data_IF_606964508631
#
_entry.id   IF_606964508631
#
_cell.length_a   1.000
_cell.length_b   1.000
_cell.length_c   1.000
_cell.angle_alpha   90.00
_cell.angle_beta   90.00
_cell.angle_gamma   90.00
#
_symmetry.space_group_name_H-M   'P 1'
#
loop_
_entity.id
_entity.type
_entity.pdbx_description
1 polymer ?
#
# COMPACT_ATOMS: atom_id res chain seq x y z
N UNK A 1 12.80 -2.52 43.15
CA UNK A 1 11.38 -2.82 42.81
C UNK A 1 11.24 -2.64 41.55
N UNK A 2 11.56 -2.12 40.86
CA UNK A 2 11.28 -1.82 39.31
C UNK A 2 11.07 -3.08 38.72
N UNK A 3 12.23 -4.19 38.63
CA UNK A 3 12.18 -5.66 38.08
C UNK A 3 11.02 -6.43 38.33
N UNK A 4 10.57 -6.34 39.34
CA UNK A 4 9.54 -7.30 40.29
C UNK A 4 7.72 -6.31 39.44
N UNK A 5 7.83 -5.19 39.08
CA UNK A 5 7.34 -4.36 38.40
C UNK A 5 6.80 -4.80 37.41
N UNK A 6 8.16 -4.98 36.71
CA UNK A 6 8.15 -5.58 34.81
C UNK A 6 7.74 -6.68 34.44
N UNK A 7 7.89 -7.98 35.71
CA UNK A 7 8.18 -9.11 35.66
C UNK A 7 6.30 -9.42 35.82
N UNK A 8 5.70 -8.71 36.49
CA UNK A 8 4.02 -8.57 36.47
C UNK A 8 3.32 -8.04 35.54
N UNK A 9 3.99 -6.89 34.93
CA UNK A 9 3.03 -6.74 33.61
C UNK A 9 4.03 -7.21 32.66
N UNK A 10 5.01 -8.20 32.27
CA UNK A 10 4.97 -9.33 31.29
C UNK A 10 4.31 -10.61 31.41
N UNK A 11 4.10 -11.26 32.85
CA UNK A 11 3.05 -12.25 33.41
C UNK A 11 1.48 -11.89 32.92
N UNK A 12 0.82 -10.53 33.44
CA UNK A 12 -0.14 -10.52 32.85
C UNK A 12 -0.43 -9.84 31.60
N UNK A 13 0.96 -9.37 30.34
CA UNK A 13 0.77 -9.30 29.11
C UNK A 13 0.80 -10.88 28.67
N UNK A 14 1.59 -12.03 29.35
CA UNK A 14 1.61 -13.50 28.93
C UNK A 14 -0.03 -13.66 28.87
N UNK A 15 -0.60 -13.70 30.03
CA UNK A 15 -1.48 -14.72 30.48
C UNK A 15 -3.34 -13.38 29.60
N UNK A 16 -2.75 -12.20 29.20
CA UNK A 16 -3.66 -11.98 27.73
C UNK A 16 -3.50 -13.11 26.31
N UNK A 17 -2.32 -13.36 26.27
CA UNK A 17 -1.82 -13.67 25.14
C UNK A 17 -1.85 -12.45 24.12
N UNK A 18 -1.79 -11.12 24.16
CA UNK A 18 -0.76 -10.47 23.66
C UNK A 18 0.32 -10.12 23.12
N UNK A 19 1.30 -10.86 23.25
CA UNK A 19 2.40 -11.42 23.32
C UNK A 19 2.56 -12.52 22.59
N UNK A 20 1.63 -13.09 22.31
CA UNK A 20 1.76 -14.06 21.27
C UNK A 20 0.41 -13.39 19.86
N UNK A 21 -0.61 -12.60 20.07
CA UNK A 21 -1.07 -11.73 19.12
C UNK A 21 0.10 -10.51 18.51
N UNK A 22 1.27 -10.25 19.27
CA UNK A 22 2.35 -9.47 19.01
C UNK A 22 3.09 -10.43 17.70
N UNK A 23 3.58 -11.33 18.86
CA UNK A 23 4.25 -12.27 17.47
C UNK A 23 4.10 -12.90 16.38
N UNK A 24 2.49 -13.26 16.65
CA UNK A 24 2.23 -13.65 15.23
C UNK A 24 1.54 -12.62 14.40
N UNK A 25 1.37 -11.00 14.48
CA UNK A 25 1.15 -10.06 13.78
C UNK A 25 2.95 -9.74 13.54
N UNK A 26 4.43 -9.57 13.94
CA UNK A 26 4.86 -9.58 14.17
C UNK A 26 5.22 -10.59 12.81
N UNK A 27 4.99 -11.82 12.90
CA UNK A 27 5.67 -12.70 12.01
C UNK A 27 4.84 -12.54 10.57
N UNK A 28 3.17 -12.08 10.65
CA UNK A 28 2.36 -11.85 9.62
C UNK A 28 2.89 -10.85 8.92
N UNK A 29 3.38 -9.69 9.88
CA UNK A 29 3.72 -8.26 8.86
C UNK A 29 5.53 -8.30 8.67
N UNK A 30 6.56 -9.95 8.64
CA UNK A 30 7.29 -9.75 8.48
C UNK A 30 7.36 -10.80 7.30
N UNK A 31 6.39 -11.18 6.74
CA UNK A 31 5.84 -11.99 5.30
C UNK A 31 6.40 -10.67 4.20
N UNK A 32 6.54 -11.38 2.94
CA UNK A 32 6.93 -10.53 1.58
C UNK A 32 5.66 -9.89 1.12
N UNK A 33 4.58 -10.75 1.29
CA UNK A 33 3.39 -10.33 0.55
C UNK A 33 2.74 -9.36 1.77
N UNK A 34 3.06 -8.98 2.88
CA UNK A 34 2.53 -8.21 3.87
C UNK A 34 3.85 -6.83 3.92
N UNK A 35 4.41 -6.53 3.21
CA UNK A 35 5.32 -5.55 2.39
C UNK A 35 4.76 -4.73 1.52
N UNK A 36 4.57 -5.95 0.50
CA UNK A 36 3.52 -4.91 -0.63
C UNK A 36 2.44 -5.04 -0.71
N UNK A 37 1.44 -5.20 0.42
CA UNK A 37 0.57 -4.97 0.91
C UNK A 37 0.34 -3.63 1.83
N UNK A 38 1.59 -3.44 3.10
CA UNK A 38 1.60 -1.90 3.11
C UNK A 38 1.92 -0.90 1.98
N UNK A 39 2.75 -1.24 1.14
CA UNK A 39 3.42 -0.57 -0.12
C UNK A 39 2.22 -0.08 -0.93
N UNK A 40 1.03 -0.99 -1.02
CA UNK A 40 0.15 -0.69 -1.91
C UNK A 40 -0.93 -0.38 -1.01
N UNK A 41 -1.45 -0.48 0.11
CA UNK A 41 -1.86 0.51 0.72
C UNK A 41 -1.44 1.66 1.28
N UNK A 42 -0.12 2.34 1.35
CA UNK A 42 0.13 3.43 1.49
C UNK A 42 -0.10 4.56 0.10
N UNK A 43 0.56 3.71 -1.14
CA UNK A 43 -0.13 4.49 -2.61
C UNK A 43 -1.47 4.30 -2.19
N UNK A 44 -2.39 3.90 -2.11
CA UNK A 44 -4.01 3.94 -1.78
C UNK A 44 -4.40 5.20 -1.11
N UNK A 45 -3.68 5.44 0.19
CA UNK A 45 -3.49 5.91 1.38
C UNK A 45 -3.21 7.57 0.52
N UNK A 46 -2.48 8.02 -0.11
CA UNK A 46 -1.74 8.79 -0.74
C UNK A 46 -2.90 9.23 -2.20
N UNK A 47 -3.12 8.41 -2.58
CA UNK A 47 -4.37 8.94 -3.84
C UNK A 47 -5.58 9.37 -3.08
N UNK A 48 -5.97 8.14 -1.86
CA UNK A 48 -7.32 8.93 -1.39
C UNK A 48 -6.89 10.82 -1.18
N UNK A 49 -6.47 11.35 -0.61
CA UNK A 49 -5.71 12.52 -0.66
C UNK A 49 -6.35 13.61 -1.74
N UNK A 50 -6.09 12.75 -3.12
CA UNK A 50 -6.14 13.79 -4.43
C UNK A 50 -7.63 13.68 -4.91
N UNK A 51 -7.82 11.88 -4.43
CA UNK A 51 -8.75 12.03 -5.07
C UNK A 51 -10.62 11.94 -4.65
N UNK A 52 -10.11 12.15 -2.86
CA UNK A 52 -11.14 12.38 -2.30
C UNK A 52 -10.75 13.62 -0.93
N UNK A 53 -10.57 15.05 -1.45
CA UNK A 53 -10.28 15.95 -0.72
C UNK A 53 -11.20 16.22 0.63
N UNK A 54 -10.44 16.41 1.42
CA UNK A 54 -11.33 16.87 2.73
C UNK A 54 -11.88 18.48 2.75
N UNK A 55 -13.52 18.45 2.78
CA UNK A 55 -14.05 19.73 2.96
C UNK A 55 -14.57 20.13 4.04
N UNK A 56 -14.61 21.46 4.27
CA UNK A 56 -15.43 21.71 5.43
C UNK A 56 -16.76 21.57 5.21
N UNK A 57 -17.42 20.89 6.66
CA UNK A 57 -18.29 20.31 6.90
C UNK A 57 -18.88 21.10 8.03
N UNK A 58 -18.61 21.46 9.50
CA UNK A 58 -19.35 22.02 10.31
C UNK A 58 -18.08 22.39 11.40
N UNK A 59 -18.78 23.49 12.25
CA UNK A 59 -17.68 24.31 12.82
C UNK A 59 -18.24 23.10 14.56
N UNK A 60 -17.36 22.81 15.33
CA UNK A 60 -18.05 22.26 16.46
C UNK A 60 -17.97 23.71 17.28
N UNK A 61 -18.87 24.38 17.78
CA UNK A 61 -18.96 25.27 19.06
C UNK A 61 -18.28 25.26 19.64
N UNK A 62 -17.78 25.93 20.91
CA UNK A 62 -16.74 26.24 22.00
C UNK A 62 -17.86 26.21 23.13
N UNK A 63 -17.79 24.49 23.86
CA UNK A 63 -18.39 24.62 24.99
C UNK A 63 -17.76 25.18 25.94
N UNK A 64 -18.36 26.31 26.39
CA UNK A 64 -17.80 27.28 27.86
C UNK A 64 -17.53 26.16 29.08
N UNK A 65 -18.04 25.04 28.97
CA UNK A 65 -17.86 24.31 30.15
C UNK A 65 -16.75 23.52 30.31
N UNK A 66 -16.09 23.23 29.11
CA UNK A 66 -14.67 22.53 28.40
C UNK A 66 -13.43 23.40 28.46
N UNK A 67 -14.18 25.07 28.23
CA UNK A 67 -13.00 25.85 27.83
C UNK A 67 -11.90 25.54 26.78
N UNK A 68 -12.61 25.05 25.54
CA UNK A 68 -12.44 24.82 23.92
C UNK A 68 -12.31 25.47 22.98
N UNK A 69 -11.75 25.66 22.50
CA UNK A 69 -11.83 26.72 21.36
C UNK A 69 -12.26 26.09 20.08
N UNK A 70 -13.11 26.38 19.32
CA UNK A 70 -13.62 25.84 17.88
C UNK A 70 -13.23 25.68 16.99
N UNK A 71 -13.35 24.32 16.90
CA UNK A 71 -12.71 23.58 15.84
C UNK A 71 -13.25 23.12 14.61
N UNK A 72 -12.94 23.68 13.48
CA UNK A 72 -13.35 23.63 12.22
C UNK A 72 -13.37 21.98 12.14
N UNK A 73 -14.49 20.96 11.08
CA UNK A 73 -14.24 19.70 11.29
C UNK A 73 -13.91 19.37 9.25
N UNK A 74 -13.21 18.94 9.18
CA UNK A 74 -13.29 18.97 7.73
C UNK A 74 -13.19 17.35 7.52
N UNK A 75 -13.95 17.15 6.27
CA UNK A 75 -14.98 15.82 6.42
C UNK A 75 -14.67 15.22 4.79
N UNK A 76 -14.27 14.03 4.58
CA UNK A 76 -13.93 13.81 3.04
C UNK A 76 -14.98 13.82 2.33
N UNK A 77 -15.37 14.67 1.25
CA UNK A 77 -16.44 14.68 0.21
C UNK A 77 -16.65 13.24 -0.72
N UNK A 78 -18.14 12.22 0.43
CA UNK A 78 -18.36 10.58 0.07
C UNK A 78 -19.18 10.96 -1.05
N UNK A 79 -19.99 11.91 -1.47
CA UNK A 79 -20.88 11.94 -3.11
C UNK A 79 -19.68 12.06 -4.16
N UNK A 80 -18.29 12.23 -3.90
CA UNK A 80 -17.34 11.68 -5.22
C UNK A 80 -17.45 10.00 -5.47
N UNK A 81 -17.79 9.17 -4.44
CA UNK A 81 -17.57 8.07 -4.66
C UNK A 81 -18.66 7.45 -5.82
N UNK A 82 -19.54 8.52 -6.20
CA UNK A 82 -20.92 8.67 -6.51
C UNK A 82 -20.37 8.71 -8.37
N UNK A 83 -19.27 9.52 -8.34
CA UNK A 83 -19.00 10.30 -10.06
C UNK A 83 -18.07 9.45 -10.44
N UNK A 84 -17.67 9.61 -11.60
CA UNK A 84 -16.56 9.02 -12.63
C UNK A 84 -15.40 9.90 -11.99
N UNK A 85 -15.29 11.29 -11.54
CA UNK A 85 -14.11 11.92 -11.12
C UNK A 85 -13.12 11.10 -9.69
N UNK A 86 -13.72 10.07 -8.83
CA UNK A 86 -13.43 8.84 -7.84
C UNK A 86 -12.79 8.09 -8.92
N UNK A 87 -13.95 7.32 -9.73
CA UNK A 87 -13.69 6.26 -10.09
C UNK A 87 -12.65 6.06 -11.47
N UNK A 88 -12.66 7.11 -12.19
CA UNK A 88 -11.34 7.29 -13.16
C UNK A 88 -10.11 6.93 -12.94
N UNK A 89 -9.56 8.24 -11.57
CA UNK A 89 -8.48 7.93 -11.64
C UNK A 89 -8.32 6.56 -10.27
N UNK A 90 -9.21 5.93 -10.05
CA UNK A 90 -8.63 4.83 -8.97
C UNK A 90 -9.45 3.37 -9.73
N UNK A 91 -9.79 3.39 -10.96
CA UNK A 91 -9.48 2.71 -11.40
C UNK A 91 -8.30 2.42 -12.42
N UNK A 92 -7.96 3.07 -12.87
CA UNK A 92 -6.56 3.34 -13.58
C UNK A 92 -5.26 3.26 -13.01
N UNK A 93 -5.08 3.41 -11.35
CA UNK A 93 -4.23 3.45 -10.73
C UNK A 93 -4.80 1.73 -10.36
N UNK A 94 -5.84 1.33 -9.61
CA UNK A 94 -6.08 -0.17 -9.69
C UNK A 94 -5.61 -1.53 -10.52
N UNK A 95 -5.71 -0.78 -12.12
CA UNK A 95 -5.52 -1.52 -13.25
C UNK A 95 -4.18 -1.78 -13.43
N UNK A 96 -3.32 -0.34 -13.48
CA UNK A 96 -1.81 -0.69 -13.66
C UNK A 96 -0.87 -0.49 -12.53
N UNK A 97 -1.07 -0.29 -10.95
CA UNK A 97 -0.56 -0.56 -10.12
C UNK A 97 -0.63 -1.94 -9.58
N UNK A 98 -2.00 -2.45 -9.65
CA UNK A 98 -2.03 -3.90 -8.87
C UNK A 98 -2.24 -4.60 -10.29
N UNK A 99 -3.86 -4.97 -11.00
CA UNK A 99 -3.96 -5.99 -11.35
C UNK A 99 -3.17 -6.27 -12.85
N UNK A 100 -3.03 -5.31 -13.73
CA UNK A 100 -1.80 -5.70 -14.65
C UNK A 100 -0.49 -6.49 -14.39
N UNK A 101 0.02 -5.94 -12.87
CA UNK A 101 1.42 -6.75 -12.48
C UNK A 101 0.95 -8.10 -11.57
N UNK A 102 0.02 -8.09 -11.19
CA UNK A 102 -0.24 -9.34 -10.41
C UNK A 102 -0.74 -10.20 -11.75
N UNK A 103 -1.51 -10.07 -12.80
CA UNK A 103 -1.77 -10.93 -13.60
C UNK A 103 0.02 -11.27 -14.25
N UNK A 104 1.24 -10.48 -15.01
CA UNK A 104 2.13 -10.69 -14.97
C UNK A 104 2.69 -11.64 -14.02
N UNK A 105 2.91 -11.24 -12.71
CA UNK A 105 3.22 -12.50 -12.08
C UNK A 105 2.82 -13.41 -12.15
N UNK A 106 1.50 -13.10 -12.07
CA UNK A 106 0.89 -15.08 -12.10
C UNK A 106 1.67 -15.76 -13.68
N UNK A 107 1.26 -15.26 -14.74
CA UNK A 107 1.97 -15.69 -15.73
C UNK A 107 3.25 -16.42 -16.05
N UNK A 108 4.50 -14.90 -15.42
CA UNK A 108 5.57 -15.20 -15.90
C UNK A 108 6.31 -15.42 -14.53
N UNK A 109 6.21 -16.57 -14.20
CA UNK A 109 7.10 -17.06 -12.56
C UNK A 109 8.50 -17.29 -13.04
N UNK A 110 9.11 -16.39 -12.80
CA UNK A 110 10.76 -16.18 -12.98
C UNK A 110 11.66 -17.11 -11.61
N UNK A 111 10.92 -16.99 -11.05
CA UNK A 111 10.98 -17.55 -9.29
C UNK A 111 11.42 -18.79 -9.69
N UNK A 112 10.34 -19.30 -10.12
CA UNK A 112 9.89 -21.23 -10.47
C UNK A 112 10.56 -21.92 -11.01
N UNK A 113 11.04 -21.29 -12.12
CA UNK A 113 11.71 -21.98 -13.53
C UNK A 113 12.68 -22.25 -13.23
N UNK A 114 13.67 -21.76 -12.04
CA UNK A 114 15.17 -22.12 -11.74
C UNK A 114 15.40 -23.68 -10.77
N UNK A 115 14.44 -23.87 -9.96
CA UNK A 115 14.67 -25.15 -9.02
C UNK A 115 15.06 -26.07 -10.07
N UNK A 116 16.23 -26.32 -10.69
CA UNK A 116 16.78 -27.54 -10.89
C UNK A 116 17.49 -27.85 -9.56
N UNK A 117 17.34 -28.42 -8.84
CA UNK A 117 17.53 -28.44 -7.70
C UNK A 117 17.74 -28.48 -6.24
N UNK A 118 16.41 -27.99 -5.69
CA UNK A 118 16.25 -27.69 -4.01
C UNK A 118 15.23 -26.97 -3.15
N UNK A 119 14.69 -26.06 -4.13
CA UNK A 119 13.63 -25.17 -3.49
C UNK A 119 12.13 -24.86 -4.15
N UNK A 120 11.49 -25.44 -3.37
CA UNK A 120 10.17 -24.51 -4.21
C UNK A 120 9.50 -23.14 -3.60
N UNK A 121 9.57 -22.25 -4.19
CA UNK A 121 8.70 -21.17 -3.32
C UNK A 121 7.61 -21.39 -3.88
N UNK A 122 7.24 -21.41 -2.65
CA UNK A 122 5.24 -21.57 -2.47
C UNK A 122 4.73 -20.26 -2.47
N UNK A 123 5.07 -19.69 -3.51
CA UNK A 123 4.07 -18.24 -3.58
C UNK A 123 3.37 -18.96 -4.89
N UNK A 124 1.66 -18.35 -5.11
CA UNK A 124 0.83 -18.13 -5.90
C UNK A 124 1.37 -17.07 -6.92
N UNK A 125 1.89 -16.21 -6.44
CA UNK A 125 2.70 -15.37 -7.99
C UNK A 125 3.69 -15.19 -7.47
N UNK A 126 4.66 -14.94 -8.57
CA UNK A 126 6.13 -14.13 -8.09
C UNK A 126 5.98 -12.67 -7.74
N UNK A 127 6.66 -12.66 -6.78
CA UNK A 127 6.78 -11.13 -5.94
C UNK A 127 7.55 -10.47 -6.81
N UNK A 128 8.83 -10.83 -7.41
CA UNK A 128 9.80 -9.82 -8.27
C UNK A 128 8.90 -9.49 -9.67
N UNK A 129 8.29 -10.37 -9.73
CA UNK A 129 8.01 -10.06 -11.33
C UNK A 129 6.97 -9.36 -11.17
N UNK A 130 6.29 -9.16 -10.04
CA UNK A 130 5.42 -8.23 -9.46
C UNK A 130 5.43 -7.19 -9.73
N UNK A 131 6.91 -6.63 -8.91
CA UNK A 131 7.24 -5.34 -8.65
C UNK A 131 7.80 -4.95 -10.00
N UNK A 132 8.70 -5.45 -10.81
CA UNK A 132 9.21 -5.37 -12.18
C UNK A 132 7.62 -5.06 -13.29
N UNK A 133 6.87 -5.63 -13.32
CA UNK A 133 5.79 -5.59 -13.90
C UNK A 133 5.26 -3.61 -13.43
N UNK A 134 4.52 -4.23 -12.46
CA UNK A 134 4.80 -2.42 -11.80
C UNK A 134 5.15 -1.28 -12.22
N UNK A 135 6.88 -1.56 -11.58
CA UNK A 135 7.30 -0.57 -11.73
C UNK A 135 7.19 0.21 -13.35
N UNK A 136 8.00 -0.84 -14.75
CA UNK A 136 7.61 -0.43 -15.92
C UNK A 136 5.79 0.22 -16.69
N UNK A 137 4.99 -0.76 -15.69
CA UNK A 137 3.96 -0.55 -16.29
C UNK A 137 3.64 1.39 -15.78
N UNK A 138 3.74 1.45 -14.31
CA UNK A 138 3.73 2.65 -14.01
C UNK A 138 4.52 3.32 -14.58
N UNK A 139 6.06 3.33 -14.92
CA UNK A 139 6.91 4.81 -15.62
C UNK A 139 5.92 5.16 -16.74
N UNK A 140 5.83 3.28 -17.61
CA UNK A 140 5.30 3.84 -19.08
C UNK A 140 4.30 4.85 -19.11
N UNK A 141 2.87 4.50 -18.00
CA UNK A 141 1.74 5.62 -18.32
C UNK A 141 1.83 6.61 -17.28
N UNK A 142 2.71 7.02 -16.44
CA UNK A 142 2.49 8.10 -15.42
C UNK A 142 3.49 8.93 -15.73
N UNK A 143 4.75 8.56 -16.29
CA UNK A 143 6.64 9.26 -16.13
C UNK A 143 6.15 9.51 -18.33
N UNK A 144 5.44 8.32 -18.49
CA UNK A 144 5.74 8.54 -20.33
C UNK A 144 4.54 8.73 -20.92
N UNK A 145 2.93 8.76 -20.33
CA UNK A 145 2.27 9.09 -20.71
C UNK A 145 1.47 8.45 -22.02
N UNK A 146 1.73 7.31 -21.70
CA UNK A 146 1.46 5.71 -22.44
C UNK A 146 -0.05 5.61 -22.53
N UNK A 147 -1.05 5.77 -23.74
CA UNK A 147 -2.60 6.32 -23.51
C UNK A 147 -3.14 4.87 -23.93
N UNK A 148 -2.49 3.75 -24.34
CA UNK A 148 -2.66 2.07 -24.72
C UNK A 148 -3.86 2.46 -25.42
N UNK A 149 -3.73 2.59 -26.65
CA UNK A 149 -5.05 2.87 -27.55
C UNK A 149 -6.19 3.61 -27.41
N UNK A 150 -6.56 4.30 -25.73
CA UNK A 150 -7.00 5.66 -25.88
C UNK A 150 -7.79 5.14 -24.34
N UNK A 151 -7.31 4.05 -23.83
CA UNK A 151 -7.23 3.22 -22.46
C UNK A 151 -7.62 3.82 -20.99
N UNK A 152 -6.40 4.88 -20.94
CA UNK A 152 -5.71 5.62 -20.56
C UNK A 152 -6.23 6.94 -20.53
N UNK A 153 -7.31 7.69 -19.53
CA UNK A 153 -7.22 9.03 -19.85
C UNK A 153 -5.86 9.27 -18.86
N UNK A 154 -5.74 11.16 -19.96
CA UNK A 154 -4.77 11.80 -19.26
C UNK A 154 -4.81 12.97 -18.39
N UNK A 155 -6.14 12.92 -18.18
CA UNK A 155 -6.60 13.49 -17.28
C UNK A 155 -6.56 12.75 -15.65
N UNK A 156 -6.67 12.00 -15.67
CA UNK A 156 -6.68 10.71 -14.32
C UNK A 156 -4.92 11.01 -14.15
N UNK A 157 -4.13 10.80 -15.48
CA UNK A 157 -2.73 10.23 -15.38
C UNK A 157 -2.43 11.47 -14.49
N UNK A 158 -2.86 12.76 -14.95
CA UNK A 158 -2.01 14.16 -14.17
C UNK A 158 -2.73 14.48 -12.86
N UNK A 159 -4.02 14.08 -12.22
CA UNK A 159 -4.30 14.15 -11.35
C UNK A 159 -3.60 12.54 -9.66
N UNK A 160 -3.22 11.49 -10.70
CA UNK A 160 -2.19 10.45 -10.15
C UNK A 160 -0.69 10.85 -9.92
N UNK A 161 -0.35 11.50 -10.82
CA UNK A 161 1.00 12.32 -10.35
C UNK A 161 1.04 13.32 -9.68
N UNK A 162 -0.19 14.39 -9.47
CA UNK A 162 -0.54 15.66 -8.23
C UNK A 162 -0.28 15.04 -6.90
N UNK A 163 -0.98 13.62 -6.67
CA UNK A 163 -1.21 13.49 -5.57
C UNK A 163 -0.10 13.41 -4.40
N UNK A 164 -0.50 14.39 -3.46
CA UNK A 164 1.07 14.14 -2.50
C UNK A 164 1.31 13.36 -2.02
N UNK A 165 2.60 13.58 -1.47
CA UNK A 165 3.10 12.19 -0.88
C UNK A 165 3.81 11.28 -2.01
N UNK A 166 4.33 11.92 -3.38
CA UNK A 166 5.58 10.75 -4.16
C UNK A 166 4.56 10.66 -5.41
N UNK A 167 3.44 10.78 -5.97
CA UNK A 167 2.67 10.79 -7.11
C UNK A 167 3.24 9.65 -7.44
N UNK A 168 3.69 9.22 -9.10
CA UNK A 168 4.27 8.20 -9.79
C UNK A 168 5.56 8.23 -9.41
N UNK A 169 6.80 8.66 -8.56
CA UNK A 169 7.88 8.34 -8.00
C UNK A 169 7.91 7.46 -6.72
N UNK A 170 6.57 7.51 -5.73
CA UNK A 170 7.02 7.11 -4.57
C UNK A 170 5.95 5.29 -4.71
N UNK A 171 5.34 5.15 -6.25
CA UNK A 171 4.70 3.81 -6.56
C UNK A 171 6.24 3.04 -7.11
N UNK A 172 7.04 4.03 -8.11
CA UNK A 172 8.23 3.01 -8.63
C UNK A 172 9.11 3.11 -7.18
N UNK A 173 9.25 3.82 -6.50
CA UNK A 173 10.12 3.69 -5.46
C UNK A 173 9.65 2.61 -4.04
N UNK A 174 8.49 1.84 -4.03
CA UNK A 174 7.29 1.06 -3.52
C UNK A 174 7.78 -0.50 -4.19
N UNK A 175 8.36 -0.20 -5.74
CA UNK A 175 8.39 -1.71 -6.62
C UNK A 175 9.73 -1.54 -6.46
N UNK A 176 11.04 -0.85 -6.11
CA UNK A 176 12.03 -0.79 -5.66
C UNK A 176 12.34 -1.74 -4.39
N UNK A 177 11.79 -0.84 -3.37
CA UNK A 177 11.74 -1.84 -1.88
C UNK A 177 11.20 -3.03 -2.37
N UNK A 178 10.12 -3.17 -2.35
CA UNK A 178 9.37 -4.58 -2.90
C UNK A 178 10.36 -5.37 -3.92
N UNK A 179 10.85 -5.15 -4.80
CA UNK A 179 11.91 -6.38 -5.39
C UNK A 179 13.18 -6.52 -4.26
N UNK A 180 13.73 -5.47 -3.65
CA UNK A 180 14.48 -6.03 -2.99
C UNK A 180 14.59 -6.60 -2.07
N UNK A 181 13.06 -6.25 -1.02
CA UNK A 181 12.98 -7.23 -0.34
C UNK A 181 12.80 -9.06 -0.59
N UNK A 182 12.38 -9.25 -2.15
CA UNK A 182 11.87 -10.63 -2.24
C UNK A 182 13.46 -10.87 -2.92
N UNK A 183 14.68 -9.90 -3.43
CA UNK A 183 15.79 -10.52 -3.63
C UNK A 183 16.34 -11.03 -2.17
N UNK A 184 16.46 -9.78 -1.26
CA UNK A 184 16.52 -10.44 0.39
C UNK A 184 16.49 -11.63 0.92
N UNK A 185 15.05 -12.20 0.42
CA UNK A 185 14.24 -13.28 0.97
C UNK A 185 14.86 -14.65 0.60
N UNK A 186 15.13 -14.35 -0.79
CA UNK A 186 15.82 -15.68 -2.02
C UNK A 186 16.92 -15.36 -1.82
N UNK A 187 18.15 -14.53 -1.15
CA UNK A 187 18.98 -15.23 -0.59
C UNK A 187 19.26 -16.00 0.82
N UNK A 188 18.40 -15.43 1.62
CA UNK A 188 18.61 -15.56 2.94
C UNK A 188 18.28 -17.42 3.12
N UNK A 189 17.05 -17.85 2.36
CA UNK A 189 16.24 -18.93 2.03
C UNK A 189 17.47 -20.14 1.30
N UNK A 190 18.90 -19.41 1.03
CA UNK A 190 19.93 -20.38 -0.04
C UNK A 190 20.57 -20.99 1.27
#
# INVERSE_FOLDING_TARGET
RTAVLRSQIVDVAASTGATEAVESARASLSSLLSIETIILFFEAANLRSEILPDRYAFTIPSLPLLNTAPRPVALPDLFLLLTSSFWQPFTLWLATAFLAPLAFAYFFNLTGRRSRGGQKFEYQFDPLTFNVAKAIITYAVFAGGATFCGLVDLESVARIRSAAAGGWEGIVGGCAVGALATVYEAIIRK
#
